data_IF_092077274242
#
_entry.id   IF_092077274242
#
_cell.length_a   1.000
_cell.length_b   1.000
_cell.length_c   1.000
_cell.angle_alpha   90.00
_cell.angle_beta   90.00
_cell.angle_gamma   90.00
#
_symmetry.space_group_name_H-M   'P 1'
#
loop_
_entity.id
_entity.type
_entity.pdbx_description
1 polymer ?
#
# COMPACT_ATOMS: atom_id res chain seq x y z
N UNK A 1 5.35 -26.19 -16.95
CA UNK A 1 6.44 -24.90 -16.69
C UNK A 1 5.81 -24.07 -15.54
N UNK A 2 6.78 -23.42 -14.74
CA UNK A 2 6.37 -22.76 -13.80
C UNK A 2 5.68 -21.43 -14.25
N UNK A 3 4.45 -20.85 -13.23
CA UNK A 3 4.03 -19.84 -13.67
C UNK A 3 4.86 -18.77 -13.28
N UNK A 4 4.95 -17.83 -14.39
CA UNK A 4 5.61 -16.18 -14.15
C UNK A 4 4.70 -15.29 -13.33
N UNK A 5 5.27 -14.86 -12.45
CA UNK A 5 4.91 -13.71 -12.00
C UNK A 5 5.65 -12.77 -12.28
N UNK A 6 4.73 -10.96 -12.86
CA UNK A 6 6.01 -9.81 -12.68
C UNK A 6 5.22 -8.84 -11.64
N UNK A 7 6.74 -8.53 -10.69
CA UNK A 7 6.02 -7.50 -9.83
C UNK A 7 6.63 -6.20 -9.93
N UNK A 8 6.14 -5.11 -10.04
CA UNK A 8 6.53 -4.10 -10.28
C UNK A 8 6.57 -3.49 -9.28
N UNK A 9 7.81 -2.83 -8.88
CA UNK A 9 7.82 -2.10 -7.46
C UNK A 9 8.34 -3.37 -6.36
N UNK A 10 8.76 -4.27 -6.68
CA UNK A 10 9.35 -5.57 -6.02
C UNK A 10 9.91 -5.31 -5.11
N UNK A 11 10.92 -4.48 -4.69
CA UNK A 11 11.95 -4.02 -3.73
C UNK A 11 11.29 -3.12 -2.45
N UNK A 12 10.18 -3.05 -2.91
CA UNK A 12 8.93 -1.83 -1.97
C UNK A 12 8.53 -2.98 -0.84
N UNK A 13 7.87 -2.36 -0.26
CA UNK A 13 6.94 -3.61 1.36
C UNK A 13 6.22 -4.46 0.82
N UNK A 14 5.41 -4.11 -0.29
CA UNK A 14 3.76 -4.67 -0.76
C UNK A 14 4.51 -5.57 -1.45
N UNK A 15 5.37 -5.28 -2.56
CA UNK A 15 6.31 -6.28 -4.19
C UNK A 15 7.54 -7.02 -3.01
N UNK A 16 7.57 -6.82 -1.72
CA UNK A 16 8.72 -8.05 -1.59
C UNK A 16 8.27 -8.84 -0.84
N UNK A 17 6.99 -8.71 -0.33
CA UNK A 17 6.59 -9.69 0.33
C UNK A 17 5.81 -10.48 -0.86
N UNK A 18 5.25 -10.13 -2.07
CA UNK A 18 4.65 -10.47 -3.06
C UNK A 18 5.59 -11.64 -3.65
N UNK A 19 6.78 -11.29 -4.22
CA UNK A 19 8.00 -12.14 -4.21
C UNK A 19 8.07 -13.32 -3.57
N UNK A 20 8.15 -13.14 -2.35
CA UNK A 20 8.77 -13.87 -1.10
C UNK A 20 7.96 -14.98 -1.34
N UNK A 21 6.41 -14.88 -0.74
CA UNK A 21 5.23 -15.59 -0.90
C UNK A 21 4.71 -16.40 -2.19
N UNK A 22 4.89 -15.90 -3.05
CA UNK A 22 4.73 -16.41 -4.55
C UNK A 22 5.79 -17.58 -4.53
N UNK A 23 6.77 -17.35 -4.46
CA UNK A 23 8.45 -17.91 -4.77
C UNK A 23 8.27 -19.32 -3.83
N UNK A 24 7.64 -19.05 -2.73
CA UNK A 24 7.87 -19.88 -1.35
C UNK A 24 6.33 -21.14 -2.19
N UNK A 25 5.76 -20.55 -2.86
CA UNK A 25 4.53 -21.52 -3.79
C UNK A 25 5.24 -22.12 -5.33
N UNK A 26 6.53 -21.54 -5.47
CA UNK A 26 7.12 -22.17 -6.81
C UNK A 26 6.60 -21.66 -8.00
N UNK A 27 6.54 -20.31 -8.32
CA UNK A 27 6.26 -19.09 -8.97
C UNK A 27 7.45 -18.74 -9.56
N UNK A 28 7.96 -18.41 -10.66
CA UNK A 28 9.12 -18.02 -10.99
C UNK A 28 8.32 -16.06 -10.62
N UNK A 29 9.68 -15.87 -10.67
CA UNK A 29 9.36 -14.38 -9.74
C UNK A 29 10.03 -13.39 -10.67
N UNK A 30 9.54 -12.32 -11.43
CA UNK A 30 10.35 -11.00 -12.29
C UNK A 30 9.71 -9.80 -11.37
N UNK A 31 10.78 -9.25 -10.79
CA UNK A 31 10.85 -8.16 -9.69
C UNK A 31 11.34 -6.93 -10.72
N UNK A 32 10.01 -6.31 -11.35
CA UNK A 32 10.71 -5.06 -11.90
C UNK A 32 11.06 -3.67 -10.44
N UNK A 33 11.82 -3.18 -10.64
CA UNK A 33 12.44 -2.12 -9.52
C UNK A 33 13.01 -1.32 -10.18
N UNK A 34 13.47 0.12 -10.19
CA UNK A 34 14.44 1.03 -10.38
C UNK A 34 15.03 1.97 -9.15
N UNK A 35 14.38 1.66 -8.30
CA UNK A 35 14.82 2.39 -6.65
C UNK A 35 14.53 3.40 -6.95
N UNK A 36 13.20 4.09 -7.65
CA UNK A 36 12.64 5.42 -7.54
C UNK A 36 12.33 5.97 -6.22
N UNK A 37 12.19 5.04 -5.17
CA UNK A 37 11.96 5.56 -4.02
C UNK A 37 13.32 6.31 -3.21
N UNK A 38 14.56 6.06 -3.53
CA UNK A 38 15.52 6.62 -3.33
C UNK A 38 15.61 8.13 -3.82
N UNK A 39 14.96 8.22 -4.86
CA UNK A 39 14.72 9.33 -5.23
C UNK A 39 13.91 10.55 -5.09
N UNK A 40 12.81 9.90 -4.32
CA UNK A 40 11.67 10.89 -3.39
C UNK A 40 12.16 11.00 -2.19
N UNK A 41 12.61 10.01 -1.70
CA UNK A 41 12.79 10.62 -0.30
C UNK A 41 14.64 10.42 -0.18
N UNK A 42 15.66 10.64 -0.89
CA UNK A 42 16.89 10.53 -0.34
C UNK A 42 17.07 8.80 0.26
N UNK A 43 18.07 8.58 0.83
CA UNK A 43 18.96 7.42 1.23
C UNK A 43 18.20 6.65 2.45
N UNK A 44 17.18 7.33 2.80
CA UNK A 44 16.16 6.82 3.95
C UNK A 44 15.52 5.83 2.95
N UNK A 45 14.70 6.52 1.93
CA UNK A 45 14.14 5.29 0.91
C UNK A 45 14.70 4.60 0.05
N UNK A 46 16.02 4.40 0.16
CA UNK A 46 16.56 3.64 -0.66
C UNK A 46 16.25 1.87 -0.26
N UNK A 47 15.44 0.85 -1.21
CA UNK A 47 15.51 -0.19 -1.39
C UNK A 47 16.44 -1.49 -1.67
N UNK A 48 16.99 -0.75 -2.25
CA UNK A 48 18.47 -1.91 -2.61
C UNK A 48 18.69 -2.94 -1.56
N UNK A 49 18.54 -2.47 -0.50
CA UNK A 49 18.76 -3.83 1.02
C UNK A 49 17.84 -4.82 0.78
N UNK A 50 16.62 -4.20 0.17
CA UNK A 50 15.51 -5.23 -0.17
C UNK A 50 15.62 -5.90 -1.39
N UNK A 51 15.77 -4.98 -2.64
CA UNK A 51 16.49 -5.95 -3.76
C UNK A 51 17.81 -6.97 -3.40
N UNK A 52 18.61 -6.48 -2.61
CA UNK A 52 19.60 -7.65 -2.54
C UNK A 52 19.52 -8.85 -1.68
N UNK A 53 18.20 -8.67 -0.37
CA UNK A 53 18.09 -9.81 -0.21
C UNK A 53 16.86 -10.27 -1.05
N UNK A 54 16.11 -10.31 -1.55
CA UNK A 54 15.69 -10.83 -3.24
C UNK A 54 15.92 -11.70 -3.64
N UNK A 55 17.29 -11.16 -4.45
CA UNK A 55 18.53 -11.86 -5.34
C UNK A 55 19.09 -12.95 -4.39
N UNK A 56 19.35 -12.53 -3.09
CA UNK A 56 20.04 -13.75 -2.04
C UNK A 56 19.57 -14.70 -2.11
N UNK A 57 17.86 -15.02 -1.58
CA UNK A 57 17.07 -15.54 -0.63
C UNK A 57 16.33 -16.34 -1.59
N UNK A 58 15.93 -15.83 -3.10
CA UNK A 58 15.08 -16.48 -3.31
C UNK A 58 15.63 -17.20 -5.39
N UNK A 59 15.41 -18.71 -5.23
CA UNK A 59 16.57 -19.10 -6.14
C UNK A 59 15.81 -18.60 -7.90
N UNK A 60 14.24 -18.53 -7.44
CA UNK A 60 13.77 -18.31 -9.20
C UNK A 60 13.02 -16.36 -8.90
N UNK A 61 14.27 -15.84 -8.85
CA UNK A 61 13.65 -14.47 -8.73
C UNK A 61 14.66 -13.71 -9.75
N UNK A 62 14.00 -12.98 -10.51
CA UNK A 62 14.93 -11.98 -11.86
C UNK A 62 14.42 -10.65 -11.37
N UNK A 63 15.64 -10.17 -10.90
CA UNK A 63 15.85 -8.86 -11.32
C UNK A 63 15.77 -7.76 -12.45
N UNK A 64 14.12 -7.11 -12.58
CA UNK A 64 14.28 -6.36 -14.06
C UNK A 64 14.93 -4.78 -13.71
N UNK A 65 15.45 -3.93 -14.00
CA UNK A 65 16.22 -2.85 -13.52
C UNK A 65 14.67 -1.89 -15.13
N UNK A 66 14.02 -1.38 -14.62
CA UNK A 66 13.28 -0.91 -15.70
C UNK A 66 12.01 -0.13 -14.58
N UNK A 67 11.81 1.43 -15.56
CA UNK A 67 11.12 2.55 -15.42
C UNK A 67 9.77 1.91 -16.03
N UNK A 68 8.75 1.55 -15.26
CA UNK A 68 7.47 2.00 -15.86
C UNK A 68 7.18 2.74 -16.34
N UNK A 69 7.44 3.96 -16.53
CA UNK A 69 7.34 5.38 -17.40
C UNK A 69 7.82 5.49 -18.74
N UNK A 70 8.76 4.03 -18.88
CA UNK A 70 9.25 3.74 -20.63
C UNK A 70 8.51 2.73 -21.37
N UNK A 71 7.33 3.56 -22.03
CA UNK A 71 6.56 2.57 -22.97
C UNK A 71 6.76 1.71 -23.34
N UNK A 72 8.07 1.86 -24.13
CA UNK A 72 8.98 0.74 -25.55
C UNK A 72 9.21 -0.12 -24.86
N UNK A 73 9.87 0.09 -23.69
CA UNK A 73 10.81 -0.98 -22.87
C UNK A 73 9.46 -2.26 -21.98
N UNK A 74 8.66 -1.15 -21.39
CA UNK A 74 7.68 -2.24 -20.96
C UNK A 74 6.85 -3.06 -21.82
N UNK A 75 6.34 -2.93 -22.75
CA UNK A 75 6.09 -2.83 -24.29
C UNK A 75 6.61 -4.65 -24.75
N UNK A 76 8.29 -4.59 -24.76
CA UNK A 76 9.30 -5.64 -25.07
C UNK A 76 8.69 -6.19 -23.85
N UNK A 77 9.20 -6.13 -22.90
CA UNK A 77 9.09 -7.04 -21.60
C UNK A 77 7.76 -8.06 -21.62
N UNK A 78 6.72 -7.16 -22.23
CA UNK A 78 5.71 -8.25 -22.07
C UNK A 78 5.27 -8.96 -22.90
N UNK A 79 5.90 -8.26 -24.41
CA UNK A 79 6.40 -9.41 -25.58
C UNK A 79 6.98 -10.77 -25.41
N UNK A 80 8.26 -10.37 -24.51
CA UNK A 80 9.15 -11.80 -24.55
C UNK A 80 9.17 -12.40 -22.97
N UNK A 81 8.49 -11.93 -22.31
CA UNK A 81 7.89 -12.46 -20.83
C UNK A 81 6.75 -13.01 -20.89
N UNK A 82 5.94 -12.35 -21.08
CA UNK A 82 4.50 -13.20 -21.76
C UNK A 82 3.94 -13.21 -19.92
N UNK A 83 3.90 -12.61 -18.83
CA UNK A 83 3.59 -12.98 -17.32
C UNK A 83 2.36 -13.95 -17.19
N UNK A 84 2.13 -14.48 -16.04
CA UNK A 84 0.76 -15.20 -15.91
C UNK A 84 -0.11 -14.66 -15.17
N UNK A 85 0.86 -13.81 -14.42
CA UNK A 85 0.22 -12.82 -13.47
C UNK A 85 1.12 -11.58 -13.30
N UNK A 86 0.23 -10.14 -12.99
CA UNK A 86 1.03 -9.31 -12.91
C UNK A 86 0.28 -8.21 -11.02
N UNK A 87 1.43 -8.17 -10.56
CA UNK A 87 0.86 -7.53 -9.72
C UNK A 87 1.94 -6.17 -9.86
N UNK A 88 1.25 -5.30 -9.35
CA UNK A 88 1.43 -3.47 -9.57
C UNK A 88 1.85 -3.23 -8.17
N UNK A 89 2.71 -3.09 -7.61
CA UNK A 89 2.85 -1.74 -6.92
C UNK A 89 3.86 -0.76 -6.66
N UNK A 90 4.51 -0.49 -8.05
CA UNK A 90 5.27 0.74 -8.32
C UNK A 90 4.48 1.67 -8.48
N UNK A 91 4.82 2.87 -7.48
CA UNK A 91 4.22 4.08 -7.52
C UNK A 91 5.12 5.18 -6.71
N UNK A 92 4.32 6.37 -7.00
CA UNK A 92 5.41 7.31 -5.90
C UNK A 92 4.41 7.28 -4.99
N UNK A 93 4.66 7.51 -3.78
CA UNK A 93 3.62 6.43 -2.64
C UNK A 93 3.35 7.98 -1.63
N UNK A 94 4.34 9.21 -1.65
CA UNK A 94 3.62 9.92 -0.92
C UNK A 94 2.99 11.63 -1.29
N UNK A 95 1.85 11.70 -0.56
CA UNK A 95 0.67 13.08 -1.13
C UNK A 95 1.64 14.52 -1.00
N UNK A 96 2.53 14.39 -0.14
CA UNK A 96 3.23 15.79 0.36
C UNK A 96 4.27 15.68 -0.52
N UNK A 97 4.97 14.67 -1.27
CA UNK A 97 5.75 14.99 -2.13
C UNK A 97 5.81 15.26 -3.92
N UNK A 98 3.93 14.42 -3.90
CA UNK A 98 3.25 14.78 -5.11
C UNK A 98 3.35 16.48 -5.57
N UNK A 99 2.99 17.08 -4.43
CA UNK A 99 2.41 18.66 -4.76
C UNK A 99 3.95 19.63 -5.44
N UNK A 100 5.57 18.79 -4.92
CA UNK A 100 6.74 19.57 -5.78
C UNK A 100 7.14 18.75 -6.66
N UNK A 101 6.70 17.81 -7.10
CA UNK A 101 6.85 16.90 -8.65
C UNK A 101 5.88 16.55 -8.97
N UNK A 102 4.99 16.96 -9.53
CA UNK A 102 3.77 16.63 -10.00
C UNK A 102 3.75 16.06 -11.79
N UNK A 103 4.85 16.37 -12.34
CA UNK A 103 4.82 15.66 -13.24
C UNK A 103 5.45 13.85 -12.92
N UNK A 104 6.54 14.03 -12.37
CA UNK A 104 7.23 12.78 -11.73
C UNK A 104 5.74 11.62 -11.03
N UNK A 105 4.87 12.43 -10.27
CA UNK A 105 3.71 11.70 -9.79
C UNK A 105 3.15 11.16 -11.07
N UNK A 106 2.75 12.03 -11.61
CA UNK A 106 1.43 11.43 -12.10
C UNK A 106 1.70 10.51 -13.44
N UNK A 107 3.17 10.64 -14.65
CA UNK A 107 3.63 9.79 -15.05
C UNK A 107 3.68 8.56 -14.22
N UNK A 108 4.37 8.71 -13.43
CA UNK A 108 4.39 7.18 -12.28
C UNK A 108 3.21 6.65 -11.89
N UNK A 109 2.09 6.94 -11.28
CA UNK A 109 1.27 7.15 -11.12
C UNK A 109 0.36 6.28 -11.82
N UNK A 110 -0.22 7.34 -12.97
CA UNK A 110 -1.32 6.70 -14.13
C UNK A 110 -0.37 6.52 -15.19
N UNK A 111 0.13 7.26 -15.91
CA UNK A 111 0.75 7.14 -17.23
C UNK A 111 2.20 5.51 -17.18
N UNK A 112 2.42 5.19 -15.80
CA UNK A 112 3.15 3.76 -15.87
C UNK A 112 2.43 2.82 -15.53
N UNK A 113 0.77 2.89 -14.89
CA UNK A 113 0.14 1.94 -14.80
C UNK A 113 -0.72 2.20 -16.25
N UNK A 114 -0.70 2.80 -17.26
CA UNK A 114 -1.61 2.57 -18.21
C UNK A 114 -0.93 1.82 -19.88
N UNK A 115 1.21 2.08 -19.29
CA UNK A 115 2.18 1.36 -20.54
C UNK A 115 1.94 0.03 -19.80
N UNK A 116 1.45 -0.55 -18.48
CA UNK A 116 1.47 -2.00 -17.69
C UNK A 116 0.12 -2.46 -18.55
N UNK A 117 -1.13 -1.79 -18.33
CA UNK A 117 -2.33 -2.24 -18.70
C UNK A 117 -2.21 -2.78 -20.06
N UNK A 118 -2.16 -1.21 -20.88
CA UNK A 118 -1.85 -1.70 -22.55
C UNK A 118 -0.92 -3.11 -23.14
N UNK A 119 0.17 -2.84 -22.22
CA UNK A 119 1.21 -4.05 -22.57
C UNK A 119 0.91 -5.48 -22.22
N UNK A 120 -0.13 -5.49 -21.04
CA UNK A 120 -1.04 -6.58 -20.17
C UNK A 120 -2.21 -7.14 -21.61
N UNK A 121 -2.80 -5.92 -21.85
CA UNK A 121 -4.03 -6.31 -23.11
C UNK A 121 -3.18 -6.70 -24.53
N UNK A 122 -2.29 -6.51 -24.87
CA UNK A 122 -1.67 -6.90 -26.33
C UNK A 122 -0.91 -7.94 -26.57
N UNK A 123 -0.67 -8.72 -24.86
CA UNK A 123 0.22 -9.73 -24.95
C UNK A 123 -0.42 -10.73 -23.72
N UNK A 124 -0.88 -10.60 -23.06
CA UNK A 124 -1.28 -11.04 -21.94
C UNK A 124 -2.77 -10.78 -21.36
N UNK A 125 -3.48 -11.20 -21.99
CA UNK A 125 -5.01 -10.70 -21.85
C UNK A 125 -5.74 -11.00 -20.88
N UNK A 126 -5.48 -12.40 -21.04
CA UNK A 126 -6.36 -13.25 -19.41
C UNK A 126 -5.37 -13.80 -18.64
N UNK A 127 -4.20 -12.74 -18.17
CA UNK A 127 -3.81 -12.63 -17.18
C UNK A 127 -4.19 -11.76 -15.88
N UNK A 128 -4.60 -12.26 -14.55
CA UNK A 128 -4.79 -11.59 -13.54
C UNK A 128 -3.70 -10.39 -13.45
N UNK A 129 -4.49 -8.88 -13.18
CA UNK A 129 -4.01 -7.83 -13.48
C UNK A 129 -4.28 -7.24 -11.94
N UNK A 130 -3.08 -6.96 -10.84
CA UNK A 130 -3.56 -7.07 -9.31
C UNK A 130 -2.77 -5.13 -9.16
N UNK A 131 -3.90 -3.94 -9.58
CA UNK A 131 -3.25 -2.92 -8.76
C UNK A 131 -3.29 -2.34 -7.31
N UNK A 132 -1.90 -1.80 -6.74
CA UNK A 132 -2.38 -1.95 -5.69
C UNK A 132 -2.43 -0.11 -5.76
N UNK A 133 -3.54 0.23 -5.31
CA UNK A 133 -4.69 1.49 -5.60
C UNK A 133 -4.35 1.99 -3.87
N UNK A 134 -5.03 3.52 -3.40
CA UNK A 134 -5.15 3.65 -1.97
C UNK A 134 -6.55 4.56 -1.68
N UNK A 135 -6.69 4.60 -0.29
CA UNK A 135 -8.29 5.35 0.06
C UNK A 135 -7.40 6.76 -0.13
N UNK A 136 -6.71 7.34 -0.33
CA UNK A 136 -6.67 8.72 -1.04
C UNK A 136 -7.68 8.98 -2.51
N UNK A 137 -8.17 7.61 -3.59
CA UNK A 137 -8.86 7.95 -4.08
C UNK A 137 -10.48 8.43 -3.37
N UNK A 138 -10.75 8.66 -2.72
CA UNK A 138 -11.94 9.26 -1.51
C UNK A 138 -11.20 10.98 -1.23
N UNK A 139 -10.49 10.91 -1.79
CA UNK A 139 -9.90 12.58 -0.86
C UNK A 139 -10.46 12.83 0.33
N UNK A 140 -10.52 13.84 0.77
CA UNK A 140 -10.88 14.49 1.74
C UNK A 140 -12.87 13.90 2.62
N UNK A 141 -13.41 13.76 1.54
CA UNK A 141 -14.67 13.81 1.98
C UNK A 141 -15.25 12.83 3.05
N UNK A 142 -14.34 11.75 3.31
CA UNK A 142 -14.39 10.79 4.90
C UNK A 142 -14.28 12.10 5.86
N UNK A 143 -13.57 13.02 5.91
CA UNK A 143 -13.64 14.27 6.70
C UNK A 143 -15.43 14.57 6.97
N UNK A 144 -15.70 14.65 6.12
CA UNK A 144 -17.37 15.52 6.32
C UNK A 144 -18.42 14.55 7.19
N UNK A 145 -18.05 13.14 6.81
CA UNK A 145 -18.88 12.08 8.19
C UNK A 145 -19.27 12.84 9.36
N UNK A 146 -19.57 12.59 10.39
CA UNK A 146 -20.25 12.80 11.43
C UNK A 146 -18.98 12.03 11.96
N UNK A 147 -18.09 12.75 13.27
CA UNK A 147 -16.99 12.27 14.26
C UNK A 147 -17.49 12.46 15.39
N UNK A 148 -17.27 11.33 16.26
CA UNK A 148 -17.35 11.18 17.61
C UNK A 148 -16.11 11.39 18.37
N UNK A 149 -15.37 12.25 19.35
CA UNK A 149 -14.24 12.44 19.84
C UNK A 149 -14.64 11.67 20.94
N UNK A 150 -13.82 10.33 21.41
CA UNK A 150 -13.56 9.19 22.39
C UNK A 150 -12.33 10.28 23.06
N UNK A 151 -11.99 9.00 24.31
CA UNK A 151 -10.93 9.31 25.37
C UNK A 151 -9.52 9.39 24.59
N UNK A 152 -9.49 8.37 23.34
CA UNK A 152 -7.95 8.49 22.94
C UNK A 152 -7.94 8.63 21.34
N UNK A 153 -9.26 8.58 20.50
CA UNK A 153 -9.73 8.28 19.34
C UNK A 153 -10.40 8.93 18.63
N UNK A 154 -10.33 9.80 17.37
CA UNK A 154 -11.94 10.01 16.74
C UNK A 154 -12.41 8.57 16.31
N UNK A 155 -13.95 8.38 15.96
CA UNK A 155 -14.90 7.23 15.49
C UNK A 155 -15.94 8.25 14.70
N UNK A 156 -16.48 7.29 13.53
CA UNK A 156 -17.57 7.29 13.40
C UNK A 156 -18.93 7.46 14.04
N UNK A 157 -19.76 8.29 14.06
CA UNK A 157 -21.03 8.90 14.81
C UNK A 157 -21.82 8.30 13.73
N UNK A 158 -22.14 8.31 12.87
CA UNK A 158 -22.96 7.68 12.02
C UNK A 158 -22.62 6.05 11.88
N UNK A 159 -23.79 5.50 12.22
CA UNK A 159 -24.36 4.02 11.92
C UNK A 159 -23.87 2.83 10.96
N UNK A 160 -24.41 4.00 9.77
CA UNK A 160 -23.62 3.90 8.28
C UNK A 160 -22.23 3.49 8.20
N UNK A 161 -21.39 3.89 8.55
CA UNK A 161 -19.96 4.06 8.71
C UNK A 161 -19.20 2.92 9.56
N UNK A 162 -20.20 2.20 10.51
CA UNK A 162 -20.12 1.37 12.13
C UNK A 162 -18.77 0.23 11.16
N UNK A 163 -19.08 -0.12 10.04
CA UNK A 163 -17.99 -1.08 9.61
C UNK A 163 -16.59 -0.58 8.76
N UNK A 164 -16.96 1.17 8.23
CA UNK A 164 -16.21 1.40 7.64
C UNK A 164 -16.19 2.33 6.54
N UNK A 165 -15.63 2.55 5.99
CA UNK A 165 -15.56 2.98 4.12
C UNK A 165 -15.71 2.35 3.35
N UNK A 166 -16.85 2.35 2.90
CA UNK A 166 -17.58 0.98 1.82
C UNK A 166 -17.07 1.33 0.23
N UNK A 167 -16.42 0.56 -0.66
CA UNK A 167 -16.16 0.60 -2.25
C UNK A 167 -17.25 1.96 -2.92
N UNK A 168 -18.52 1.79 -2.31
CA UNK A 168 -19.15 2.67 -3.13
C UNK A 168 -19.31 3.95 -2.51
N UNK A 169 -18.24 4.74 -1.87
CA UNK A 169 -18.34 5.65 -0.87
C UNK A 169 -17.48 6.27 -1.96
N UNK A 170 -18.09 7.68 -2.63
CA UNK A 170 -18.14 8.93 -3.68
C UNK A 170 -16.14 9.00 -3.71
N UNK A 171 -15.78 9.26 -5.01
CA UNK A 171 -14.43 9.76 -5.02
C UNK A 171 -14.44 10.80 -6.16
N UNK A 172 -15.62 11.18 -6.02
CA UNK A 172 -16.15 12.91 -7.02
C UNK A 172 -16.07 13.60 -5.57
N UNK A 173 -16.46 15.14 -6.10
CA UNK A 173 -16.50 16.50 -5.45
C UNK A 173 -15.35 16.40 -4.03
N UNK A 174 -14.19 15.98 -3.74
CA UNK A 174 -13.35 15.88 -2.71
C UNK A 174 -12.07 16.69 -3.44
N UNK A 175 -11.07 17.22 -2.24
CA UNK A 175 -9.99 17.22 -2.34
C UNK A 175 -8.89 16.06 -2.47
N UNK A 176 -8.60 15.47 -3.37
CA UNK A 176 -7.63 14.27 -3.83
C UNK A 176 -5.65 14.48 -3.29
N UNK A 177 -5.49 15.12 -3.78
CA UNK A 177 -4.07 16.00 -3.41
C UNK A 177 -3.75 15.53 -5.03
N UNK A 178 -2.16 16.02 -5.33
CA UNK A 178 -1.78 15.66 -6.45
C UNK A 178 -1.73 13.78 -6.77
N UNK A 179 -1.52 14.06 -5.59
CA UNK A 179 -1.31 11.96 -5.58
C UNK A 179 -2.47 11.27 -5.46
N UNK A 180 -3.50 11.61 -4.87
CA UNK A 180 -4.93 11.13 -4.79
C UNK A 180 -5.50 11.33 -6.77
N UNK A 181 -5.12 12.67 -7.23
CA UNK A 181 -5.73 12.63 -8.28
C UNK A 181 -4.74 11.54 -9.08
N UNK A 182 -3.43 11.49 -9.47
CA UNK A 182 -2.86 10.27 -10.12
C UNK A 182 -3.64 8.65 -9.65
N UNK A 183 -3.53 8.70 -8.56
CA UNK A 183 -3.97 7.57 -8.26
C UNK A 183 -5.44 7.29 -8.53
N UNK A 184 -6.11 8.09 -8.86
CA UNK A 184 -8.10 7.96 -9.23
C UNK A 184 -7.73 7.57 -10.66
N UNK A 185 -6.95 8.87 -11.33
CA UNK A 185 -6.81 8.24 -12.83
C UNK A 185 -6.44 6.71 -13.01
N UNK A 186 -5.40 6.32 -12.71
CA UNK A 186 -4.85 4.97 -12.47
C UNK A 186 -6.30 4.10 -12.28
N UNK A 187 -6.56 4.18 -11.03
CA UNK A 187 -8.01 3.41 -10.24
C UNK A 187 -8.77 2.96 -11.40
N UNK A 188 -9.30 4.14 -11.66
CA UNK A 188 -10.30 4.11 -13.18
C UNK A 188 -9.72 3.49 -14.33
N UNK A 189 -8.56 3.68 -15.22
CA UNK A 189 -8.22 3.01 -16.08
C UNK A 189 -7.84 1.49 -15.56
N UNK A 190 -7.76 1.19 -14.79
CA UNK A 190 -7.63 -0.28 -14.06
C UNK A 190 -8.88 -0.74 -14.36
N UNK A 191 -10.60 -0.47 -13.82
CA UNK A 191 -11.46 -0.70 -13.94
C UNK A 191 -12.15 -1.13 -15.41
N UNK A 192 -11.73 0.05 -15.97
CA UNK A 192 -12.27 0.21 -17.44
C UNK A 192 -11.33 -0.34 -18.35
N UNK A 193 -10.21 -1.28 -18.50
CA UNK A 193 -9.30 -2.52 -18.57
C UNK A 193 -9.87 -3.71 -18.69
N UNK A 194 -10.52 -3.50 -17.38
CA UNK A 194 -11.43 -4.92 -16.82
C UNK A 194 -12.41 -4.82 -18.01
N UNK A 195 -13.84 -3.64 -17.83
CA UNK A 195 -14.84 -3.71 -18.23
C UNK A 195 -14.59 -3.72 -19.77
N UNK A 196 -14.29 -2.74 -20.12
CA UNK A 196 -13.95 -2.54 -21.78
C UNK A 196 -12.92 -3.94 -22.43
N UNK A 197 -12.35 -4.09 -22.22
CA UNK A 197 -11.76 -5.47 -22.43
C UNK A 197 -11.88 -6.88 -22.37
N UNK A 198 -12.50 -7.14 -21.04
CA UNK A 198 -12.78 -8.28 -20.23
C UNK A 198 -11.83 -8.82 -19.72
N UNK A 199 -10.36 -8.33 -19.54
CA UNK A 199 -9.56 -8.80 -18.82
C UNK A 199 -9.75 -8.46 -17.12
N UNK A 200 -8.92 -9.88 -16.74
CA UNK A 200 -8.99 -9.76 -15.38
C UNK A 200 -8.39 -8.78 -14.13
N UNK A 201 -8.89 -7.76 -14.11
CA UNK A 201 -7.99 -6.17 -13.16
C UNK A 201 -8.82 -6.40 -11.33
N UNK A 202 -8.14 -5.79 -10.97
CA UNK A 202 -8.51 -5.37 -9.41
C UNK A 202 -7.67 -4.40 -9.00
N UNK A 203 -8.62 -3.24 -8.47
CA UNK A 203 -7.87 -2.54 -7.55
C UNK A 203 -8.07 -2.34 -6.53
N UNK A 204 -6.64 -2.81 -5.30
CA UNK A 204 -6.79 -3.01 -4.17
C UNK A 204 -6.65 -1.11 -3.38
N UNK A 205 -7.51 -1.54 -3.06
CA UNK A 205 -7.31 0.73 -2.27
C UNK A 205 -7.02 -0.04 -1.12
N UNK A 206 -6.10 0.75 -0.99
CA UNK A 206 -4.78 0.37 0.32
C UNK A 206 -5.15 1.42 1.31
N UNK A 207 -5.61 0.72 2.47
CA UNK A 207 -5.35 2.03 4.31
C UNK A 207 -3.61 1.95 3.97
N UNK A 208 -3.47 1.81 5.87
CA UNK A 208 -2.24 1.68 5.97
C UNK A 208 -1.54 0.34 5.72
N UNK A 209 -1.10 0.12 4.77
CA UNK A 209 -0.05 -1.20 4.65
C UNK A 209 1.14 -1.04 5.02
N UNK A 210 1.36 -2.07 6.02
CA UNK A 210 2.62 -1.93 7.03
C UNK A 210 2.82 -3.88 7.47
N UNK A 211 4.04 -3.48 7.55
CA UNK A 211 4.99 -4.77 7.68
C UNK A 211 6.26 -4.55 7.99
N UNK A 212 6.73 -5.71 8.56
CA UNK A 212 8.51 -5.90 8.58
C UNK A 212 9.27 -5.31 7.88
N UNK A 213 9.10 -5.43 6.64
CA UNK A 213 10.22 -4.79 5.32
C UNK A 213 9.66 -3.30 4.67
N UNK A 214 8.93 -2.52 6.10
CA UNK A 214 8.80 -1.64 5.41
C UNK A 214 10.05 -0.53 5.72
N UNK A 215 10.84 0.67 4.83
CA UNK A 215 11.45 1.51 4.45
C UNK A 215 10.60 2.74 4.86
N UNK A 216 10.27 2.85 6.28
CA UNK A 216 9.19 3.54 7.16
C UNK A 216 10.08 5.26 7.27
N UNK A 217 9.80 6.41 6.50
CA UNK A 217 10.07 7.59 6.39
C UNK A 217 9.64 8.64 7.09
N UNK A 218 9.27 9.70 7.27
CA UNK A 218 8.59 10.91 8.09
C UNK A 218 7.32 11.10 6.82
N UNK A 219 7.52 10.71 5.94
CA UNK A 219 6.34 11.11 4.99
C UNK A 219 5.64 9.97 4.24
N UNK A 220 6.32 8.51 4.67
CA UNK A 220 5.44 7.53 4.29
C UNK A 220 5.54 6.32 4.87
N UNK A 221 4.76 5.64 5.56
CA UNK A 221 4.80 4.69 6.31
C UNK A 221 4.93 5.11 7.70
N UNK A 222 3.71 5.55 8.33
CA UNK A 222 3.97 6.43 9.49
C UNK A 222 4.24 5.24 10.95
N UNK A 223 3.45 4.01 10.63
CA UNK A 223 3.51 2.70 12.20
C UNK A 223 5.31 2.72 12.09
N UNK A 224 5.50 1.91 11.04
CA UNK A 224 7.32 1.69 10.82
C UNK A 224 8.10 2.97 11.14
N UNK A 225 7.92 4.39 10.91
CA UNK A 225 8.81 5.60 11.21
C UNK A 225 8.41 5.68 13.00
N UNK A 226 7.10 5.30 13.35
CA UNK A 226 6.88 5.90 14.54
C UNK A 226 7.51 4.73 15.53
N UNK A 227 7.64 3.78 15.16
CA UNK A 227 8.39 2.17 16.11
C UNK A 227 10.41 2.61 15.65
N UNK A 228 10.67 3.30 14.68
CA UNK A 228 11.75 3.81 14.50
C UNK A 228 12.24 4.78 15.67
N UNK A 229 11.31 5.83 15.56
CA UNK A 229 11.71 7.23 16.36
C UNK A 229 11.77 6.45 17.89
N UNK A 230 10.72 5.66 18.61
CA UNK A 230 10.92 5.17 19.62
C UNK A 230 11.77 4.68 20.10
N UNK A 231 12.49 3.38 19.07
CA UNK A 231 13.71 2.52 19.14
C UNK A 231 15.36 3.55 19.45
N UNK A 232 15.28 4.74 18.18
CA UNK A 232 16.08 5.67 18.24
C UNK A 232 16.26 6.44 19.39
N UNK A 233 15.17 7.02 20.34
CA UNK A 233 15.02 8.01 20.79
C UNK A 233 14.92 9.14 20.19
N UNK A 234 14.22 9.42 19.01
CA UNK A 234 14.55 10.31 18.22
C UNK A 234 12.29 11.30 18.40
N UNK A 235 12.03 12.48 18.63
CA UNK A 235 11.05 12.85 18.35
C UNK A 235 10.34 12.92 17.47
N UNK A 236 9.05 12.81 17.81
CA UNK A 236 8.13 12.29 16.87
C UNK A 236 7.05 13.44 16.45
N UNK A 237 6.57 14.13 15.50
CA UNK A 237 5.76 15.10 14.93
C UNK A 237 4.15 14.70 15.48
N UNK A 238 3.55 15.01 15.91
CA UNK A 238 2.21 14.69 16.01
C UNK A 238 1.50 16.16 15.02
N UNK A 239 0.98 15.95 14.10
CA UNK A 239 0.46 16.75 13.05
C UNK A 239 -1.05 17.20 13.52
N UNK A 240 -1.81 17.82 14.53
CA UNK A 240 -3.41 18.17 14.99
C UNK A 240 -3.80 17.06 15.07
N UNK A 241 -5.38 17.10 15.56
CA UNK A 241 -6.51 16.33 15.77
C UNK A 241 -6.24 15.73 17.59
N UNK A 242 -5.38 16.62 17.95
CA UNK A 242 -4.97 16.21 19.43
C UNK A 242 -4.23 14.75 19.36
N UNK A 243 -3.55 14.35 18.22
CA UNK A 243 -3.19 12.87 17.84
C UNK A 243 -4.39 11.65 18.25
N UNK A 244 -5.53 12.05 17.99
CA UNK A 244 -6.27 11.07 17.95
C UNK A 244 -6.82 10.78 16.64
N UNK A 245 -6.47 11.03 15.40
CA UNK A 245 -6.34 10.20 13.92
C UNK A 245 -6.43 9.04 14.09
N UNK A 246 -7.16 8.17 13.41
CA UNK A 246 -7.95 6.78 13.15
C UNK A 246 -7.43 6.56 11.79
N UNK A 247 -6.52 5.40 11.90
CA UNK A 247 -6.27 3.96 10.44
C UNK A 247 -6.72 3.09 10.96
N UNK A 248 -6.22 2.55 9.98
CA UNK A 248 -6.44 1.04 10.07
C UNK A 248 -5.26 0.36 9.08
N UNK A 249 -4.83 -0.49 10.19
CA UNK A 249 -3.50 -1.09 9.43
C UNK A 249 -3.89 -2.55 9.21
N UNK A 250 -3.51 -2.85 7.91
CA UNK A 250 -3.07 -4.22 7.61
C UNK A 250 -1.76 -5.19 7.22
N UNK A 251 -1.43 -5.65 7.72
CA UNK A 251 -0.60 -6.44 7.19
C UNK A 251 0.90 -7.02 5.90
N UNK A 252 1.80 -7.08 5.63
CA UNK A 252 1.63 -7.03 3.90
C UNK A 252 1.57 -8.29 3.70
N UNK A 253 1.47 -9.38 5.09
CA UNK A 253 1.58 -10.71 4.30
C UNK A 253 -0.35 -11.51 4.42
N UNK A 254 -1.27 -10.62 5.21
CA UNK A 254 -2.47 -10.60 4.62
C UNK A 254 -3.09 -9.98 3.51
N UNK A 255 -2.44 -8.88 2.87
CA UNK A 255 -2.20 -9.18 1.61
C UNK A 255 -1.74 -9.34 0.30
N UNK A 256 -1.11 -10.29 0.73
CA UNK A 256 -0.31 -11.05 -0.50
C UNK A 256 -1.54 -12.00 -0.30
N UNK A 257 -1.99 -12.29 0.56
CA UNK A 257 -2.98 -13.68 0.70
C UNK A 257 -4.36 -12.90 0.27
N UNK A 258 -4.92 -11.66 0.46
CA UNK A 258 -5.81 -11.84 -0.56
C UNK A 258 -5.39 -11.77 -2.03
N UNK A 259 -4.35 -11.27 -2.48
CA UNK A 259 -3.63 -11.17 -3.74
C UNK A 259 -3.75 -12.79 -4.28
N UNK A 260 -3.23 -14.02 -3.29
CA UNK A 260 -3.60 -15.32 -3.70
C UNK A 260 -5.36 -15.18 -3.80
N UNK A 261 -6.31 -14.77 -3.30
CA UNK A 261 -7.33 -15.29 -3.16
C UNK A 261 -7.90 -14.64 -4.21
N UNK A 262 -7.47 -13.86 -5.05
CA UNK A 262 -8.01 -12.94 -6.36
C UNK A 262 -7.22 -13.78 -7.69
N UNK A 263 -6.18 -14.21 -7.08
CA UNK A 263 -5.23 -14.74 -8.15
C UNK A 263 -6.46 -16.26 -8.74
N UNK A 264 -6.95 -16.36 -7.53
CA UNK A 264 -7.39 -18.08 -7.86
C UNK A 264 -8.22 -18.14 -8.45
N UNK A 265 -8.91 -17.09 -8.07
CA UNK A 265 -10.73 -17.10 -8.53
C UNK A 265 -10.69 -15.58 -9.71
N UNK A 266 -10.27 -14.95 -10.42
CA UNK A 266 -9.77 -13.74 -10.61
C UNK A 266 -11.76 -12.89 -11.29
N UNK A 267 -12.07 -11.99 -10.48
CA UNK A 267 -13.30 -11.46 -11.63
C UNK A 267 -12.59 -9.82 -12.41
N UNK A 268 -13.50 -9.11 -12.74
CA UNK A 268 -13.43 -8.26 -14.01
C UNK A 268 -13.42 -6.87 -13.32
N UNK A 269 -12.60 -6.19 -13.61
CA UNK A 269 -12.67 -4.71 -13.45
C UNK A 269 -13.27 -4.62 -11.92
N UNK A 270 -12.98 -5.10 -10.97
CA UNK A 270 -13.24 -5.02 -9.44
C UNK A 270 -12.34 -4.08 -8.61
N UNK A 271 -13.20 -3.53 -7.63
CA UNK A 271 -12.30 -2.55 -6.66
C UNK A 271 -12.95 -3.32 -5.15
N UNK A 272 -11.31 -3.52 -4.31
CA UNK A 272 -11.72 -3.71 -2.77
C UNK A 272 -10.88 -2.93 -2.08
N UNK A 273 -11.31 -2.07 -0.90
CA UNK A 273 -10.92 -1.42 0.31
C UNK A 273 -9.95 -2.53 0.92
N UNK A 274 -8.52 -2.36 1.15
CA UNK A 274 -7.43 -3.04 1.52
C UNK A 274 -7.29 -2.32 2.92
N UNK A 275 -7.78 -2.61 3.91
CA UNK A 275 -7.36 -2.54 5.48
C UNK A 275 -7.29 -3.38 6.61
N UNK A 276 -7.33 -2.59 7.46
CA UNK A 276 -7.38 -3.62 8.89
C UNK A 276 -8.77 -3.49 9.58
N UNK A 277 -9.72 -2.82 8.65
CA UNK A 277 -11.05 -2.64 8.99
C UNK A 277 -10.90 -1.68 10.88
N UNK A 278 -12.18 -1.71 11.39
CA UNK A 278 -12.47 -1.58 12.57
C UNK A 278 -11.73 -1.81 13.81
N UNK A 279 -11.52 -3.36 13.59
CA UNK A 279 -10.44 -4.14 14.02
C UNK A 279 -9.11 -3.98 14.26
N UNK A 280 -8.44 -3.64 13.33
CA UNK A 280 -6.89 -3.28 13.31
C UNK A 280 -6.98 -1.44 13.03
N UNK A 281 -8.03 -1.01 13.48
CA UNK A 281 -7.36 0.57 13.46
C UNK A 281 -7.06 1.01 15.01
N UNK A 282 -6.28 2.08 14.81
CA UNK A 282 -5.54 2.77 15.95
C UNK A 282 -5.71 4.23 15.54
N UNK A 283 -5.63 5.13 16.89
CA UNK A 283 -5.13 6.53 16.90
C UNK A 283 -3.98 6.52 16.68
N UNK A 284 -3.11 7.50 17.00
CA UNK A 284 -1.60 7.89 17.00
C UNK A 284 -1.56 7.53 18.64
N UNK A 285 -2.24 8.38 19.06
CA UNK A 285 -2.58 8.28 20.96
C UNK A 285 -2.04 6.70 21.05
N UNK A 286 -3.16 5.84 20.76
CA UNK A 286 -3.19 4.22 21.24
C UNK A 286 -1.95 3.41 20.62
N UNK A 287 -1.10 4.20 19.24
CA UNK A 287 -0.42 3.31 18.85
C UNK A 287 1.11 3.87 19.57
N UNK A 288 0.88 5.24 20.91
CA UNK A 288 2.34 5.00 21.31
C UNK A 288 2.25 4.51 22.40
N UNK A 289 1.37 3.94 22.97
CA UNK A 289 0.35 3.34 23.76
C UNK A 289 1.13 1.67 23.76
N UNK A 290 0.92 1.11 22.59
CA UNK A 290 1.29 0.06 22.05
C UNK A 290 3.04 -0.46 21.90
N UNK A 291 3.88 0.73 21.28
CA UNK A 291 4.91 0.51 21.30
C UNK A 291 5.42 1.01 22.47
N UNK A 292 5.18 2.16 23.51
CA UNK A 292 5.58 2.23 25.15
C UNK A 292 5.46 0.46 25.50
N UNK A 293 4.54 0.02 25.47
CA UNK A 293 4.51 -1.42 26.49
C UNK A 293 5.27 -2.09 25.41
N UNK A 294 5.63 -2.13 24.30
CA UNK A 294 6.43 -3.62 23.70
C UNK A 294 7.95 -3.07 24.05
N UNK A 295 8.51 -2.25 24.02
CA UNK A 295 9.13 -1.42 23.90
C UNK A 295 10.11 -0.99 25.37
N UNK A 296 9.14 -0.82 26.36
CA UNK A 296 9.31 -0.76 27.64
C UNK A 296 9.86 0.90 27.93
N UNK A 297 10.05 1.64 26.59
CA UNK A 297 10.78 3.25 26.52
C UNK A 297 9.39 4.10 26.14
N UNK A 298 9.24 5.53 26.72
CA UNK A 298 8.24 6.33 26.61
C UNK A 298 8.80 7.06 24.92
N UNK A 299 7.47 7.80 24.12
CA UNK A 299 7.46 8.45 23.34
C UNK A 299 8.03 9.74 23.51
N UNK A 300 8.73 9.77 22.64
CA UNK A 300 9.66 11.39 22.73
C UNK A 300 8.67 12.34 21.42
N UNK A 301 7.90 13.01 21.95
CA UNK A 301 7.14 13.79 21.13
C UNK A 301 6.46 15.28 20.71
N UNK A 302 6.40 15.88 20.37
CA UNK A 302 5.66 17.01 19.59
C UNK A 302 4.53 17.08 19.15
N UNK A 303 3.89 18.33 19.41
CA UNK A 303 2.32 18.22 18.78
C UNK A 303 2.65 19.86 17.91
N UNK A 304 2.33 19.99 16.46
CA UNK A 304 1.93 20.85 15.81
C UNK A 304 0.44 20.94 15.57
N UNK A 305 -0.24 22.35 15.93
CA UNK A 305 -1.77 22.58 15.56
C UNK A 305 -1.93 22.37 14.46
N UNK A 306 -0.98 22.77 13.36
CA UNK A 306 -1.39 22.45 11.60
C UNK A 306 -1.13 21.10 11.58
N UNK A 307 -2.60 20.77 10.55
CA UNK A 307 -3.03 19.74 9.96
C UNK A 307 -2.43 19.30 9.06
N UNK A 308 -1.79 18.15 8.44
CA UNK A 308 -1.58 17.51 7.33
C UNK A 308 -2.28 18.29 6.46
N UNK A 309 -1.89 18.53 5.07
CA UNK A 309 -3.40 18.37 3.63
C UNK A 309 -3.49 17.36 3.13
N UNK A 310 -4.87 17.08 2.93
CA UNK A 310 -5.37 15.97 3.14
C UNK A 310 -5.40 14.74 3.92
N UNK A 311 -4.77 14.84 5.12
CA UNK A 311 -5.35 13.70 6.04
C UNK A 311 -6.75 13.68 6.45
N UNK A 312 -6.69 12.06 6.95
CA UNK A 312 -8.03 11.65 6.70
C UNK A 312 -7.98 12.10 8.83
N UNK A 313 -9.24 12.69 9.76
CA UNK A 313 -9.56 12.54 10.72
C UNK A 313 -9.74 11.20 11.12
N UNK A 314 -10.34 10.02 10.69
CA UNK A 314 -11.00 8.90 10.77
C UNK A 314 -11.19 8.34 9.31
N UNK A 315 -10.53 7.17 9.81
CA UNK A 315 -10.59 6.18 7.83
C UNK A 315 -10.22 4.82 8.64
N UNK A 316 -10.90 4.34 8.61
CA UNK A 316 -10.56 2.63 8.55
C UNK A 316 -11.55 1.74 7.31
N UNK A 317 -11.50 1.06 6.61
CA UNK A 317 -12.06 0.17 5.40
C UNK A 317 -13.52 -0.62 6.00
N UNK A 318 -14.71 -0.87 5.11
CA UNK A 318 -15.24 -1.81 5.24
C UNK A 318 -14.43 -3.04 4.33
N UNK A 319 -14.77 -4.15 5.43
CA UNK A 319 -14.17 -5.32 4.13
C UNK A 319 -15.09 -6.19 4.10
N UNK A 320 -16.64 -5.91 3.86
CA UNK A 320 -17.88 -6.70 3.85
C UNK A 320 -18.28 -7.04 2.14
N UNK A 321 -17.68 -6.10 1.43
CA UNK A 321 -17.36 -6.66 -0.01
C UNK A 321 -16.35 -7.63 -0.60
N UNK A 322 -15.14 -7.75 0.31
CA UNK A 322 -14.06 -8.32 0.24
C UNK A 322 -14.64 -9.76 0.64
N UNK A 323 -14.73 -9.62 1.91
CA UNK A 323 -15.13 -11.30 2.40
C UNK A 323 -16.82 -11.91 1.99
N UNK A 324 -17.36 -11.20 1.56
CA UNK A 324 -18.75 -11.95 0.49
C UNK A 324 -17.97 -12.17 -0.96
N UNK A 325 -17.06 -12.02 -1.42
CA UNK A 325 -16.39 -12.10 -2.73
C UNK A 325 -15.32 -13.31 -2.43
N UNK A 326 -14.62 -13.18 -1.27
CA UNK A 326 -13.67 -14.38 -0.85
C UNK A 326 -13.73 -14.59 0.20
N UNK A 327 -15.03 -15.30 1.12
CA UNK A 327 -15.36 -15.89 2.37
C UNK A 327 -13.83 -16.60 3.06
N UNK A 328 -13.14 -17.18 2.46
CA UNK A 328 -11.74 -18.14 2.97
C UNK A 328 -11.00 -17.15 3.35
N UNK A 329 -11.18 -15.65 2.57
CA UNK A 329 -9.76 -14.68 3.41
C UNK A 329 -10.53 -13.96 4.31
N UNK A 330 -9.54 -13.69 5.53
CA UNK A 330 -9.36 -13.11 6.69
C UNK A 330 -8.30 -12.26 7.62
N UNK A 331 -8.44 -11.54 8.02
CA UNK A 331 -7.24 -11.01 8.16
C UNK A 331 -6.95 -11.96 9.71
N UNK A 332 -5.68 -12.06 9.83
CA UNK A 332 -4.62 -13.08 10.38
C UNK A 332 -3.45 -12.43 11.19
N UNK A 333 -3.12 -11.36 10.96
CA UNK A 333 -2.26 -10.52 12.16
C UNK A 333 -3.01 -9.45 12.53
N UNK A 334 -3.12 -9.30 13.88
CA UNK A 334 -3.35 -8.71 14.81
C UNK A 334 -2.61 -7.09 14.68
N UNK A 335 -3.22 -6.11 15.51
CA UNK A 335 -2.04 -5.27 15.52
C UNK A 335 -1.30 -5.05 16.49
N UNK A 336 -1.32 -5.85 17.43
CA UNK A 336 0.33 -6.15 18.44
C UNK A 336 1.13 -7.41 17.61
N UNK A 337 0.67 -8.10 16.67
CA UNK A 337 1.42 -8.65 15.69
C UNK A 337 1.64 -7.87 14.62
N UNK A 338 1.29 -7.03 14.73
CA UNK A 338 2.26 -5.62 13.36
C UNK A 338 2.90 -5.28 13.97
N UNK A 339 2.95 -4.71 15.40
CA UNK A 339 4.03 -3.83 16.39
C UNK A 339 5.15 -4.60 16.57
N UNK A 340 4.67 -5.59 16.88
CA UNK A 340 6.43 -6.70 16.98
C UNK A 340 6.88 -7.47 16.50
N UNK A 341 6.59 -6.94 15.14
CA UNK A 341 7.01 -8.14 14.16
C UNK A 341 7.93 -6.54 13.42
N UNK A 342 7.37 -5.17 13.42
CA UNK A 342 7.62 -4.55 13.49
C UNK A 342 9.02 -3.88 13.98
N UNK A 343 8.67 -3.69 15.31
CA UNK A 343 9.74 -3.84 15.98
C UNK A 343 10.65 -4.63 16.48
N UNK A 344 10.67 -6.07 16.16
CA UNK A 344 11.62 -7.12 16.08
C UNK A 344 12.41 -6.50 14.71
N UNK A 345 11.66 -5.89 13.71
CA UNK A 345 12.93 -6.33 12.29
C UNK A 345 13.36 -5.36 12.47
N UNK A 346 13.33 -3.81 13.05
CA UNK A 346 14.06 -2.73 13.16
C UNK A 346 15.22 -2.97 14.35
N UNK A 347 15.27 -3.96 15.31
CA UNK A 347 15.79 -4.28 16.42
C UNK A 347 16.81 -5.01 15.17
N UNK A 348 16.70 -5.59 14.46
CA UNK A 348 17.74 -6.83 13.91
C UNK A 348 18.71 -5.41 12.64
N UNK A 349 17.70 -4.83 12.40
CA UNK A 349 18.69 -3.65 11.21
C UNK A 349 19.59 -2.85 11.82
N UNK A 350 19.92 -2.58 13.27
CA UNK A 350 20.19 -2.15 13.92
C UNK A 350 21.53 -3.10 14.47
N UNK A 351 21.99 -4.30 14.43
CA UNK A 351 23.07 -4.80 14.47
C UNK A 351 23.57 -5.07 13.87
N UNK A 352 23.26 -5.06 12.54
CA UNK A 352 24.02 -4.79 11.16
C UNK A 352 24.49 -3.53 10.79
#
# INVERSE_FOLDING_TARGET
>A
MMKKILVTGSSGLIGSEVCTYFHAMGYEIHGLDNNQRAVFFGPNGDTRWNQNRLENDLSNFYHVELDIRNRDSILNLFKNLRPDIIVHTAAQPSHDRAADIPFDDFDTNAVGTLNLLEASRRYTLDSPFIHLSTNKVYGDLPNSIELIEKDKRWDFADKKYFNGIPESFSIDQSKHSLFGASKVAADIMVQEYGRYFGMPTTCLRGGCLTGPNHSGVELHGFLSYLIRCNLENKKYTVFGYKGKQVRDNIHSYDVVRFIEQFINNPRVGEVYNLGGGKQNSCSLIEAFEIIENISGKKMIYEYSEVNRKGDHICYYSDLNKMKEHYPSWSITKSLDNIFNEIYQSWESRKIK
#
